data_IF_537553725885
#
_entry.id   IF_537553725885
#
_cell.length_a   1.000
_cell.length_b   1.000
_cell.length_c   1.000
_cell.angle_alpha   90.00
_cell.angle_beta   90.00
_cell.angle_gamma   90.00
#
_symmetry.space_group_name_H-M   'P 1'
#
loop_
_entity.id
_entity.type
_entity.pdbx_description
1 polymer ?
#
# COMPACT_ATOMS: atom_id res chain seq x y z
N UNK A 1 -2.63 -10.12 -2.04
CA UNK A 1 -1.24 -10.53 -2.64
C UNK A 1 -0.94 -10.16 -3.54
N UNK A 2 0.54 -9.58 -4.00
CA UNK A 2 1.02 -9.45 -4.95
C UNK A 2 1.58 -10.39 -6.10
N UNK A 3 1.69 -10.33 -7.22
CA UNK A 3 2.42 -11.13 -7.69
C UNK A 3 3.11 -12.30 -7.01
N UNK A 4 4.10 -11.58 -6.28
CA UNK A 4 4.67 -12.72 -5.75
C UNK A 4 4.30 -13.83 -4.62
N UNK A 5 2.91 -13.54 -4.35
CA UNK A 5 1.83 -14.15 -3.55
C UNK A 5 1.37 -15.17 -3.85
N UNK A 6 1.02 -15.03 -5.24
CA UNK A 6 0.14 -15.86 -5.70
C UNK A 6 0.43 -17.56 -6.93
N UNK A 7 1.98 -17.59 -5.87
CA UNK A 7 2.26 -19.25 -6.36
C UNK A 7 2.37 -18.94 -8.38
N UNK A 8 2.92 -20.04 -8.91
CA UNK A 8 3.36 -19.96 -10.36
C UNK A 8 2.50 -20.66 -11.08
N UNK A 9 1.31 -20.09 -11.81
CA UNK A 9 0.26 -20.92 -12.99
C UNK A 9 0.35 -20.27 -13.97
N UNK A 10 -0.40 -21.42 -15.23
CA UNK A 10 -0.57 -20.83 -16.40
C UNK A 10 -1.45 -19.42 -16.35
N UNK A 11 -0.89 -18.58 -17.14
CA UNK A 11 -1.63 -17.50 -17.40
C UNK A 11 -1.82 -16.11 -16.44
N UNK A 12 -0.54 -16.59 -15.34
CA UNK A 12 -0.32 -15.49 -13.81
C UNK A 12 0.39 -14.31 -14.98
N UNK A 13 -0.09 -13.22 -14.49
CA UNK A 13 0.72 -11.86 -14.65
C UNK A 13 2.02 -11.87 -14.40
N UNK A 14 2.99 -11.53 -15.17
CA UNK A 14 4.45 -11.15 -14.50
C UNK A 14 4.91 -10.41 -14.78
N UNK A 15 4.33 -9.33 -15.35
CA UNK A 15 5.31 -7.57 -15.94
C UNK A 15 3.39 -6.97 -15.80
N UNK A 16 4.22 -5.40 -15.08
CA UNK A 16 3.40 -4.23 -15.03
C UNK A 16 2.04 -4.56 -16.24
N UNK A 17 2.61 -4.54 -17.31
CA UNK A 17 1.71 -4.86 -18.06
C UNK A 17 0.93 -6.01 -18.75
N UNK A 18 1.19 -6.84 -18.10
CA UNK A 18 0.10 -8.19 -18.03
C UNK A 18 -0.94 -7.62 -16.95
N UNK A 19 -0.09 -7.61 -15.85
CA UNK A 19 -1.51 -6.77 -15.04
C UNK A 19 -2.47 -5.86 -15.29
N UNK A 20 -1.57 -5.07 -15.97
CA UNK A 20 -2.62 -3.84 -16.62
C UNK A 20 -3.87 -4.56 -17.70
N UNK A 21 -2.82 -5.55 -18.20
CA UNK A 21 -4.41 -6.23 -19.37
C UNK A 21 -5.34 -6.62 -18.68
N UNK A 22 -5.00 -7.49 -17.75
CA UNK A 22 -5.73 -8.46 -16.61
C UNK A 22 -7.05 -7.38 -15.95
N UNK A 23 -6.29 -6.08 -15.44
CA UNK A 23 -7.60 -5.62 -15.20
C UNK A 23 -8.26 -4.91 -16.06
N UNK A 24 -7.98 -4.82 -16.96
CA UNK A 24 -8.43 -4.22 -17.90
C UNK A 24 -9.94 -4.90 -19.00
N UNK A 25 -8.96 -6.30 -18.54
CA UNK A 25 -9.96 -7.16 -18.95
C UNK A 25 -11.24 -7.61 -18.24
N UNK A 26 -10.92 -7.57 -16.43
CA UNK A 26 -12.26 -7.99 -15.72
C UNK A 26 -12.60 -6.42 -15.37
N UNK A 27 -12.11 -5.42 -15.91
CA UNK A 27 -13.49 -4.29 -16.04
C UNK A 27 -13.91 -4.11 -17.27
N UNK A 28 -13.66 -4.67 -17.87
CA UNK A 28 -14.67 -4.71 -19.38
C UNK A 28 -15.69 -5.58 -19.45
N UNK A 29 -15.65 -6.79 -18.00
CA UNK A 29 -16.93 -7.44 -17.79
C UNK A 29 -17.75 -7.03 -16.76
N UNK A 30 -17.71 -5.86 -16.37
CA UNK A 30 -18.11 -5.37 -14.95
C UNK A 30 -18.47 -3.94 -15.74
N UNK A 31 -19.93 -3.64 -15.54
CA UNK A 31 -20.46 -1.95 -15.98
C UNK A 31 -20.40 -1.05 -14.69
N UNK A 32 -19.96 -0.01 -15.60
CA UNK A 32 -20.14 1.30 -14.07
C UNK A 32 -18.15 1.89 -14.38
N UNK A 33 -17.88 3.19 -13.66
CA UNK A 33 -16.52 3.49 -13.03
C UNK A 33 -15.92 2.30 -12.28
N UNK A 34 -14.47 2.66 -12.43
CA UNK A 34 -13.57 1.76 -11.71
C UNK A 34 -12.70 2.57 -10.84
N UNK A 35 -12.28 1.89 -10.27
CA UNK A 35 -11.14 2.16 -9.18
C UNK A 35 -10.34 1.04 -8.93
N UNK A 36 -9.11 1.24 -9.06
CA UNK A 36 -8.24 0.24 -9.15
C UNK A 36 -7.36 0.53 -7.85
N UNK A 37 -7.61 -0.39 -6.65
CA UNK A 37 -7.00 -0.39 -5.25
C UNK A 37 -5.63 -1.01 -5.31
N UNK A 38 -4.52 -0.50 -6.41
CA UNK A 38 -3.10 -0.71 -6.08
C UNK A 38 -1.94 -0.21 -4.62
N UNK A 39 -1.72 -1.71 -4.78
CA UNK A 39 -0.21 -2.06 -3.64
C UNK A 39 0.87 -1.27 -4.11
N UNK A 40 1.21 -1.15 -3.26
CA UNK A 40 3.07 -0.48 -3.28
C UNK A 40 3.76 -1.35 -3.75
N UNK A 41 3.45 -2.77 -3.51
CA UNK A 41 4.34 -3.50 -4.15
C UNK A 41 4.51 -3.77 -5.55
N UNK A 42 3.40 -3.36 -6.34
CA UNK A 42 3.34 -3.00 -7.99
C UNK A 42 3.81 -1.65 -8.61
N UNK A 43 5.14 -1.32 -7.65
CA UNK A 43 5.68 -0.01 -8.26
C UNK A 43 6.72 -0.03 -9.27
N UNK A 44 6.66 0.47 -10.89
CA UNK A 44 7.14 0.59 -11.57
C UNK A 44 9.03 0.49 -11.12
N UNK A 45 9.34 -0.10 -10.62
CA UNK A 45 11.09 0.07 -10.32
C UNK A 45 12.13 0.03 -11.34
N UNK A 46 11.47 -0.28 -12.86
CA UNK A 46 12.23 -0.57 -13.57
C UNK A 46 13.64 -1.02 -13.72
N UNK A 47 13.38 -2.51 -13.03
CA UNK A 47 14.48 -3.44 -12.58
C UNK A 47 15.50 -3.00 -11.38
N UNK A 48 15.11 -2.19 -10.83
CA UNK A 48 15.64 -1.11 -9.82
C UNK A 48 15.60 -2.04 -8.37
N UNK A 49 16.39 -2.50 -7.30
CA UNK A 49 15.92 -2.69 -6.06
C UNK A 49 15.25 -1.88 -5.12
N UNK A 50 14.03 -1.50 -5.04
CA UNK A 50 13.86 -0.42 -4.14
C UNK A 50 13.40 -0.99 -2.86
N UNK A 51 13.32 -0.68 -1.61
CA UNK A 51 13.28 -1.22 -0.28
C UNK A 51 11.72 -0.05 0.07
N UNK A 52 10.99 -0.42 0.66
CA UNK A 52 9.49 -0.21 0.79
C UNK A 52 9.28 0.83 1.66
N UNK A 53 10.70 1.72 2.54
CA UNK A 53 11.01 2.62 2.74
C UNK A 53 11.37 3.20 2.12
N UNK A 54 11.73 3.34 0.74
CA UNK A 54 12.37 3.69 -0.24
C UNK A 54 11.42 3.87 -1.44
N UNK A 55 10.32 3.48 -1.68
CA UNK A 55 9.33 3.69 -2.26
C UNK A 55 8.55 5.06 -2.90
N UNK A 56 8.56 5.75 -3.37
CA UNK A 56 8.48 7.32 -3.97
C UNK A 56 7.25 7.73 -5.20
N UNK A 57 6.70 8.89 -5.49
CA UNK A 57 5.53 8.88 -6.26
C UNK A 57 6.08 8.66 -7.37
N UNK A 58 7.43 8.45 -7.92
CA UNK A 58 8.21 8.24 -9.41
C UNK A 58 7.64 7.32 -9.49
N UNK A 59 7.45 5.51 -9.01
CA UNK A 59 7.49 4.39 -9.03
C UNK A 59 6.40 4.47 -9.34
N UNK A 60 5.43 5.15 -9.24
CA UNK A 60 3.90 5.03 -9.66
C UNK A 60 3.48 6.08 -10.92
N UNK A 61 4.06 7.10 -11.71
CA UNK A 61 3.98 7.40 -12.56
C UNK A 61 3.51 6.98 -13.53
N UNK A 62 3.59 5.98 -14.23
CA UNK A 62 3.27 4.82 -15.48
C UNK A 62 1.94 4.59 -14.78
N UNK A 63 1.99 4.04 -13.83
CA UNK A 63 0.25 3.77 -13.32
C UNK A 63 -0.65 4.75 -13.27
N UNK A 64 -0.14 5.92 -12.68
CA UNK A 64 -1.53 7.23 -12.79
C UNK A 64 -1.94 7.59 -13.99
N UNK A 65 -0.51 7.66 -15.27
CA UNK A 65 -1.19 8.08 -16.37
C UNK A 65 -1.90 7.20 -17.22
N UNK A 66 -1.63 5.57 -16.78
CA UNK A 66 -2.17 4.37 -17.61
C UNK A 66 -4.11 4.56 -17.19
N UNK A 67 -3.91 4.70 -16.13
CA UNK A 67 -5.44 4.92 -15.54
C UNK A 67 -6.09 6.07 -16.04
N UNK A 68 -5.44 7.29 -15.89
CA UNK A 68 -6.28 8.30 -16.81
C UNK A 68 -6.21 8.26 -18.19
N UNK A 69 -5.50 7.54 -18.99
CA UNK A 69 -5.82 6.80 -19.74
C UNK A 69 -6.90 6.14 -20.59
N UNK A 70 -7.18 5.32 -19.67
CA UNK A 70 -8.20 4.11 -19.30
C UNK A 70 -9.72 4.55 -18.25
N UNK A 71 -9.34 5.77 -18.32
CA UNK A 71 -10.69 6.76 -17.63
C UNK A 71 -11.25 6.00 -16.32
N UNK A 72 -9.75 5.01 -15.65
CA UNK A 72 -9.94 4.67 -14.30
C UNK A 72 -9.66 5.83 -12.99
N UNK A 73 -9.95 5.41 -11.74
CA UNK A 73 -9.27 5.65 -10.57
C UNK A 73 -7.89 4.88 -10.10
N UNK A 74 -7.23 5.63 -9.05
CA UNK A 74 -6.68 4.75 -8.26
C UNK A 74 -7.16 4.81 -7.30
N UNK A 75 -6.95 4.37 -5.93
CA UNK A 75 -6.79 3.82 -4.61
C UNK A 75 -5.36 3.35 -4.13
N UNK A 76 -5.12 3.45 -3.26
CA UNK A 76 -3.53 2.38 -2.78
C UNK A 76 -3.50 2.07 -1.40
N UNK A 77 -2.80 0.84 -1.19
CA UNK A 77 -2.46 -0.22 -0.22
C UNK A 77 -0.95 0.28 0.89
N UNK A 78 -0.93 0.46 1.06
CA UNK A 78 0.13 -0.07 1.80
C UNK A 78 0.40 -1.19 2.09
N UNK A 79 1.98 -1.73 2.16
CA UNK A 79 1.62 -3.21 1.97
C UNK A 79 2.90 -3.96 3.60
N UNK A 80 2.54 -4.35 4.62
CA UNK A 80 3.38 -4.56 5.69
C UNK A 80 3.32 -6.28 5.46
N UNK A 81 3.28 -7.35 4.56
CA UNK A 81 3.76 -8.93 4.58
C UNK A 81 4.70 -8.78 3.60
N UNK A 82 5.06 -10.03 3.63
CA UNK A 82 6.05 -10.86 2.54
C UNK A 82 7.44 -9.77 2.36
N UNK A 83 7.81 -9.30 3.86
CA UNK A 83 9.29 -8.48 3.96
C UNK A 83 9.70 -8.81 5.24
N UNK A 84 11.15 -9.20 4.77
CA UNK A 84 11.90 -9.49 6.11
C UNK A 84 11.63 -8.98 7.29
N UNK A 85 11.35 -7.70 7.65
CA UNK A 85 11.25 -7.37 8.55
C UNK A 85 9.68 -6.96 9.13
N UNK A 86 8.92 -8.15 8.42
CA UNK A 86 7.33 -8.47 8.20
C UNK A 86 7.39 -9.72 9.67
N UNK A 87 7.02 -9.54 10.39
CA UNK A 87 6.82 -10.34 11.41
C UNK A 87 5.68 -10.90 12.31
N UNK A 88 5.61 -10.86 13.38
CA UNK A 88 4.02 -10.19 14.03
C UNK A 88 3.45 -9.21 14.11
N UNK A 89 4.52 -8.30 14.55
CA UNK A 89 4.63 -7.09 14.91
C UNK A 89 5.32 -5.83 13.72
N UNK A 90 4.69 -5.36 13.55
CA UNK A 90 5.06 -3.91 12.23
C UNK A 90 5.25 -2.05 12.96
N UNK A 91 3.98 -1.40 13.05
CA UNK A 91 3.75 -0.41 13.29
C UNK A 91 3.83 -0.97 15.18
N UNK A 92 3.37 -2.00 15.86
CA UNK A 92 3.57 -1.89 17.19
C UNK A 92 3.95 -2.59 17.64
N UNK A 93 5.56 -3.14 16.61
CA UNK A 93 6.77 -3.60 17.51
C UNK A 93 8.26 -3.08 18.28
N UNK A 94 7.91 -3.43 19.39
CA UNK A 94 8.69 -3.07 20.33
C UNK A 94 10.12 -2.53 20.06
N UNK A 95 10.73 -3.02 18.64
CA UNK A 95 12.14 -2.80 17.86
C UNK A 95 12.04 -1.59 17.32
N UNK A 96 12.54 -0.66 17.63
CA UNK A 96 12.38 0.65 17.43
C UNK A 96 13.14 0.82 15.30
N UNK A 97 14.27 -0.05 15.24
CA UNK A 97 14.34 -0.17 13.97
C UNK A 97 13.45 -0.97 13.02
N UNK A 98 12.78 -1.66 13.21
CA UNK A 98 11.49 -2.49 12.74
C UNK A 98 10.14 -1.53 13.04
N UNK A 99 10.03 -1.03 13.70
CA UNK A 99 9.07 -0.21 13.78
C UNK A 99 8.85 1.22 12.95
N UNK A 100 10.09 2.21 12.89
CA UNK A 100 10.64 3.40 12.04
C UNK A 100 10.80 2.79 10.88
N UNK A 101 11.30 1.41 10.37
CA UNK A 101 11.16 0.89 8.91
C UNK A 101 9.58 1.50 8.62
N UNK A 102 8.36 0.44 9.08
CA UNK A 102 7.02 0.33 8.74
C UNK A 102 5.90 1.99 8.96
N UNK A 103 6.89 2.71 9.73
CA UNK A 103 6.59 4.26 9.94
C UNK A 103 6.49 5.33 8.46
N UNK A 104 8.13 5.03 8.21
CA UNK A 104 8.43 5.30 6.96
C UNK A 104 7.52 4.91 5.82
N UNK A 105 7.88 3.63 5.65
CA UNK A 105 6.75 2.80 4.53
C UNK A 105 5.43 3.60 4.22
N UNK A 106 4.59 4.19 5.33
CA UNK A 106 3.56 4.55 5.05
C UNK A 106 3.47 5.77 5.46
N UNK A 107 4.22 6.54 6.12
CA UNK A 107 4.29 7.76 5.29
C UNK A 107 4.45 8.08 3.87
N UNK A 108 5.55 7.56 2.95
CA UNK A 108 5.63 7.55 1.73
C UNK A 108 4.64 6.94 1.01
N UNK A 109 3.70 6.05 1.45
CA UNK A 109 2.23 5.66 0.92
C UNK A 109 1.27 6.69 1.20
N UNK A 110 1.42 7.17 1.70
CA UNK A 110 0.48 8.35 2.23
C UNK A 110 0.77 9.36 1.27
N UNK A 111 2.26 10.09 1.24
CA UNK A 111 2.81 10.61 -0.23
C UNK A 111 2.56 10.55 -1.04
N UNK A 112 2.54 8.99 -1.74
CA UNK A 112 2.36 8.72 -3.02
C UNK A 112 0.24 8.69 -2.99
N UNK A 113 0.04 8.41 -2.15
CA UNK A 113 -1.97 8.56 -2.53
C UNK A 113 -1.95 10.29 -2.45
N UNK A 114 -1.05 11.32 -2.11
CA UNK A 114 -1.39 12.50 -2.17
C UNK A 114 -1.46 13.06 -3.69
N UNK A 115 -0.15 12.34 -4.10
CA UNK A 115 0.21 12.60 -5.78
C UNK A 115 -0.76 11.75 -6.41
N UNK A 116 -1.07 10.59 -6.57
CA UNK A 116 -2.25 9.79 -7.32
C UNK A 116 -3.44 10.79 -6.95
N UNK A 117 -3.77 10.96 -6.15
CA UNK A 117 -5.36 11.96 -5.58
C UNK A 117 -5.03 13.48 -6.59
N UNK A 118 -4.02 14.22 -6.89
CA UNK A 118 -3.70 15.52 -7.28
C UNK A 118 -3.71 15.28 -9.21
N UNK A 119 -2.80 14.25 -9.56
CA UNK A 119 -3.44 13.62 -10.72
C UNK A 119 -4.55 13.39 -11.16
N UNK A 120 -5.10 12.59 -10.45
CA UNK A 120 -6.43 12.16 -11.08
C UNK A 120 -7.77 13.07 -10.69
N UNK A 121 -7.11 14.20 -10.18
CA UNK A 121 -8.28 15.24 -9.78
C UNK A 121 -9.40 14.79 -8.54
N UNK A 122 -8.87 13.81 -7.69
CA UNK A 122 -10.13 12.82 -6.95
C UNK A 122 -9.59 12.57 -5.74
N UNK A 123 -9.62 12.45 -5.08
CA UNK A 123 -9.06 12.09 -3.52
C UNK A 123 -8.59 10.54 -4.06
N UNK A 124 -7.55 9.69 -3.67
CA UNK A 124 -7.19 8.74 -3.71
C UNK A 124 -7.12 8.30 -2.02
N UNK A 125 -7.91 6.84 -2.21
CA UNK A 125 -7.87 6.64 -0.78
C UNK A 125 -7.15 5.72 -0.23
N UNK A 126 -5.90 5.92 0.82
CA UNK A 126 -4.75 4.93 0.99
C UNK A 126 -5.06 4.44 1.99
N UNK A 127 -5.24 3.05 2.13
CA UNK A 127 -5.46 1.95 3.02
C UNK A 127 -4.30 1.76 3.72
N UNK A 128 -4.51 1.86 5.32
CA UNK A 128 -3.52 0.98 5.47
C UNK A 128 -4.24 0.55 6.89
N UNK A 129 -3.57 -1.08 6.42
CA UNK A 129 -4.15 -2.64 6.52
C UNK A 129 -2.78 -3.01 8.10
N UNK A 130 -3.50 -2.68 8.95
CA UNK A 130 -2.60 -2.88 10.55
C UNK A 130 -3.08 -4.52 10.42
N UNK A 131 -1.92 -4.96 10.34
CA UNK A 131 -1.76 -6.53 10.54
C UNK A 131 -1.22 -7.04 12.17
N UNK A 132 -0.88 -6.19 12.59
CA UNK A 132 0.00 -6.02 13.81
C UNK A 132 -1.12 -6.81 15.06
N UNK A 133 -0.88 -8.13 15.65
CA UNK A 133 -2.12 -8.64 16.32
C UNK A 133 -0.98 -9.63 16.81
N UNK A 134 -1.80 -10.34 17.92
CA UNK A 134 -1.50 -12.29 18.10
C UNK A 134 -3.05 -12.41 18.09
N UNK A 135 -3.19 -13.55 17.84
CA UNK A 135 -4.62 -14.51 17.66
C UNK A 135 -4.48 -15.05 19.22
N UNK A 136 -2.93 -15.02 20.11
CA UNK A 136 -3.52 -15.02 21.12
C UNK A 136 -3.05 -14.02 21.98
N UNK A 137 -4.10 -14.37 23.32
CA UNK A 137 -3.78 -13.02 24.32
C UNK A 137 -2.70 -12.88 24.95
N UNK A 138 -1.88 -12.13 24.86
CA UNK A 138 -0.73 -11.86 25.27
C UNK A 138 -0.87 -11.16 26.58
N UNK A 139 0.48 -11.27 27.54
CA UNK A 139 0.35 -11.07 29.05
C UNK A 139 0.11 -9.24 28.88
N UNK A 140 0.55 -8.19 28.06
CA UNK A 140 0.23 -6.94 28.27
C UNK A 140 0.13 -6.80 26.99
N UNK A 141 -1.70 -6.49 26.60
CA UNK A 141 -2.08 -5.71 25.51
C UNK A 141 -2.55 -4.30 25.52
N UNK A 142 -1.60 -3.78 26.51
CA UNK A 142 -1.92 -1.80 26.34
C UNK A 142 -0.56 -1.65 26.21
N UNK A 143 0.51 -2.58 26.36
CA UNK A 143 1.89 -1.82 25.82
C UNK A 143 2.01 -1.71 24.47
N UNK A 144 1.21 -2.96 23.42
CA UNK A 144 1.72 -2.67 22.38
C UNK A 144 0.30 -1.94 21.39
N UNK A 145 -0.52 -1.96 22.39
CA UNK A 145 -1.45 -1.00 21.94
C UNK A 145 -0.97 1.09 21.93
N UNK A 146 -0.24 1.07 23.13
CA UNK A 146 0.38 1.98 23.03
C UNK A 146 1.35 2.78 21.76
N UNK A 147 2.37 1.13 22.10
CA UNK A 147 3.16 1.56 20.70
C UNK A 147 2.65 2.08 19.61
N UNK A 148 1.84 1.30 19.06
CA UNK A 148 0.58 0.92 17.86
C UNK A 148 0.32 3.18 18.00
N UNK A 149 -0.61 2.93 18.87
CA UNK A 149 -1.07 4.98 18.56
C UNK A 149 0.20 5.67 18.91
N UNK A 150 1.60 5.68 18.77
CA UNK A 150 2.23 6.57 18.81
C UNK A 150 3.00 6.29 17.19
N UNK A 151 3.06 5.12 16.53
CA UNK A 151 3.12 4.87 15.60
C UNK A 151 2.18 5.79 14.26
N UNK A 152 1.06 5.70 14.87
CA UNK A 152 0.21 6.20 14.17
C UNK A 152 -0.24 7.90 14.42
N UNK A 153 0.20 8.34 15.48
CA UNK A 153 0.42 9.49 15.60
C UNK A 153 1.17 10.37 14.69
N UNK A 154 2.40 9.92 14.59
CA UNK A 154 3.93 9.68 13.48
C UNK A 154 3.03 9.78 12.12
N UNK A 155 2.86 8.72 11.73
CA UNK A 155 2.39 8.78 10.30
C UNK A 155 1.09 9.69 10.56
N UNK A 156 0.12 10.41 11.23
CA UNK A 156 -0.93 11.05 10.65
C UNK A 156 -0.89 12.53 10.73
N UNK A 157 0.63 13.03 11.89
CA UNK A 157 1.13 14.50 11.59
C UNK A 157 1.19 15.10 10.34
N UNK A 158 1.09 14.75 9.58
CA UNK A 158 1.47 15.69 8.30
C UNK A 158 -0.33 15.26 7.70
N UNK A 159 -1.17 16.67 7.39
CA UNK A 159 -2.60 16.24 6.51
C UNK A 159 -2.17 16.62 5.43
N UNK A 160 -2.75 16.02 4.50
CA UNK A 160 -3.28 16.01 3.26
C UNK A 160 -4.28 16.35 2.57
N UNK A 161 -4.51 17.09 1.09
CA UNK A 161 -5.88 17.45 0.59
C UNK A 161 -6.04 16.67 -0.59
N UNK A 162 -5.52 16.25 -0.69
CA UNK A 162 -5.94 14.90 -2.28
C UNK A 162 -6.08 13.86 -1.76
N UNK A 163 -5.61 13.22 -0.56
CA UNK A 163 -5.91 12.06 0.08
C UNK A 163 -6.86 12.25 0.81
N UNK A 164 -7.29 10.23 1.19
CA UNK A 164 -7.93 10.18 2.41
C UNK A 164 -7.55 8.84 2.86
N UNK A 165 -7.16 8.80 3.94
CA UNK A 165 -6.69 7.87 4.92
C UNK A 165 -8.09 7.02 5.62
N UNK A 166 -7.80 5.68 5.33
CA UNK A 166 -8.94 4.67 5.84
C UNK A 166 -7.80 3.66 6.19
N UNK A 167 -8.24 3.01 7.53
CA UNK A 167 -7.56 1.81 8.39
C UNK A 167 -8.65 0.78 8.59
N UNK A 168 -7.42 -0.42 7.87
CA UNK A 168 -8.16 -1.82 7.88
C UNK A 168 -7.37 -2.34 8.97
N UNK A 169 -8.49 -2.41 10.09
CA UNK A 169 -8.17 -3.46 11.61
C UNK A 169 -8.31 -5.08 10.78
N UNK A 170 -7.21 -5.73 11.42
CA UNK A 170 -7.16 -7.19 10.96
C UNK A 170 -7.04 -7.91 12.17
#
# INVERSE_FOLDING_TARGET
GGIQLTGNYPGRARTIDEVRADVLKAASMIAGKHRLNLHEIYGDFQGKKVDRDEVEPVHFESWMQWAKENGMKLDFNSTSFSHPKSGNLTLANPDDAIRNFWIEHTKRCRWISEEMGKYQDDPCIMNLWIHDGSKEVPASRLKYRQILEQSLDEIFATEYKNMKDCIEAK
#
